data_IF_356039691570
#
_entry.id   IF_356039691570
#
_cell.length_a   1.000
_cell.length_b   1.000
_cell.length_c   1.000
_cell.angle_alpha   90.00
_cell.angle_beta   90.00
_cell.angle_gamma   90.00
#
_symmetry.space_group_name_H-M   'P 1'
#
loop_
_entity.id
_entity.type
_entity.pdbx_description
1 polymer ?
#
# COMPACT_ATOMS: atom_id res chain seq x y z
N UNK A 1 -76.75 68.51 10.33
CA UNK A 1 -76.15 67.21 11.32
C UNK A 1 -75.17 66.42 10.15
N UNK A 2 -73.97 66.68 10.06
CA UNK A 2 -72.66 66.24 9.54
C UNK A 2 -72.83 64.77 9.05
N UNK A 3 -72.52 64.16 8.10
CA UNK A 3 -72.52 63.19 7.04
C UNK A 3 -71.30 62.84 7.52
N UNK A 4 -71.34 61.86 8.43
CA UNK A 4 -70.11 60.94 8.76
C UNK A 4 -69.43 59.99 7.87
N UNK A 5 -68.17 59.94 7.22
CA UNK A 5 -67.30 58.94 5.94
C UNK A 5 -67.02 57.81 6.94
N UNK A 6 -67.58 56.86 5.91
CA UNK A 6 -67.25 55.34 6.37
C UNK A 6 -66.05 55.26 6.37
N UNK A 7 -65.00 54.22 7.14
CA UNK A 7 -63.75 54.38 7.10
C UNK A 7 -63.62 52.81 6.23
N UNK A 8 -63.02 53.26 4.81
CA UNK A 8 -62.41 52.40 4.09
C UNK A 8 -60.98 51.34 5.05
N UNK A 9 -61.84 50.42 4.95
CA UNK A 9 -61.21 48.99 5.44
C UNK A 9 -60.12 48.80 4.21
N UNK A 10 -59.00 49.37 4.01
CA UNK A 10 -58.02 49.08 3.22
C UNK A 10 -57.82 47.25 3.50
N UNK A 11 -58.22 46.70 3.22
CA UNK A 11 -57.40 45.63 2.89
C UNK A 11 -55.87 45.13 3.03
N UNK A 12 -55.64 44.72 4.12
CA UNK A 12 -53.73 44.30 4.10
C UNK A 12 -53.63 43.33 3.21
N UNK A 13 -54.80 42.73 2.69
CA UNK A 13 -54.53 41.56 1.32
C UNK A 13 -53.78 42.12 -0.24
N UNK A 14 -53.70 44.03 0.24
CA UNK A 14 -53.57 44.29 -1.56
C UNK A 14 -52.00 45.05 -1.10
N UNK A 15 -50.92 44.85 -0.78
CA UNK A 15 -49.91 45.42 0.09
C UNK A 15 -48.73 44.60 -1.18
N UNK A 16 -48.52 44.88 -2.26
CA UNK A 16 -47.72 43.99 -3.21
C UNK A 16 -46.21 43.89 -2.86
N UNK A 17 -45.73 45.23 -2.14
CA UNK A 17 -44.56 44.93 -1.26
C UNK A 17 -44.57 43.64 -0.36
N UNK A 18 -45.39 43.32 0.15
CA UNK A 18 -45.41 41.94 1.30
C UNK A 18 -45.38 41.00 0.68
N UNK A 19 -46.04 40.51 -0.41
CA UNK A 19 -45.86 39.43 -1.49
C UNK A 19 -44.80 39.42 -2.06
N UNK A 20 -43.60 40.29 -2.19
CA UNK A 20 -42.66 40.55 -3.25
C UNK A 20 -41.32 40.37 -2.03
N UNK A 21 -41.32 40.55 -0.77
CA UNK A 21 -40.90 40.47 -0.05
C UNK A 21 -40.90 38.85 0.67
N UNK A 22 -42.44 38.29 0.67
CA UNK A 22 -42.49 36.54 0.83
C UNK A 22 -41.51 35.99 0.09
N UNK A 23 -41.97 36.20 -1.23
CA UNK A 23 -41.12 35.59 -2.48
C UNK A 23 -39.51 35.79 -2.24
N UNK A 24 -39.07 37.01 -2.11
CA UNK A 24 -37.57 36.81 -2.31
C UNK A 24 -37.17 36.19 -0.89
N UNK A 25 -37.98 36.15 0.28
CA UNK A 25 -37.79 35.16 1.51
C UNK A 25 -37.85 33.87 1.15
N UNK A 26 -38.40 33.49 0.39
CA UNK A 26 -38.86 32.20 0.02
C UNK A 26 -37.23 31.59 -0.87
N UNK A 27 -37.31 32.58 -2.35
CA UNK A 27 -36.07 32.19 -3.09
C UNK A 27 -34.59 32.03 -2.29
N UNK A 28 -34.60 33.14 -1.46
CA UNK A 28 -32.99 33.23 -0.58
C UNK A 28 -33.11 31.89 0.20
N UNK A 29 -34.46 31.36 1.02
CA UNK A 29 -33.83 30.14 1.55
C UNK A 29 -34.18 28.92 0.66
N UNK A 30 -34.36 28.83 -0.54
CA UNK A 30 -34.14 27.62 -1.49
C UNK A 30 -32.34 27.60 -1.86
N UNK A 31 -32.22 29.00 -2.19
CA UNK A 31 -30.73 29.30 -2.46
C UNK A 31 -30.07 28.58 -1.46
N UNK A 32 -30.06 29.03 -0.02
CA UNK A 32 -29.19 29.08 1.15
C UNK A 32 -29.20 27.18 1.25
N UNK A 33 -30.38 26.51 1.44
CA UNK A 33 -30.50 25.50 0.74
C UNK A 33 -29.92 24.46 -0.18
N UNK A 34 -29.70 24.77 -1.84
CA UNK A 34 -28.96 24.68 -2.42
C UNK A 34 -27.76 24.58 -2.08
N UNK A 35 -27.22 25.84 -1.38
CA UNK A 35 -25.58 25.81 -0.75
C UNK A 35 -25.10 25.45 0.23
N UNK A 36 -25.90 25.17 1.08
CA UNK A 36 -25.89 24.22 2.39
C UNK A 36 -25.45 22.81 1.96
N UNK A 37 -26.44 22.39 0.81
CA UNK A 37 -26.53 20.57 0.22
C UNK A 37 -25.56 20.93 -0.69
N UNK A 38 -25.26 21.53 -1.78
CA UNK A 38 -23.67 21.15 -2.46
C UNK A 38 -22.54 21.66 -1.47
N UNK A 39 -22.15 22.49 -0.29
CA UNK A 39 -21.06 22.72 0.17
C UNK A 39 -20.71 21.34 1.27
N UNK A 40 -22.15 20.42 1.70
CA UNK A 40 -21.72 19.44 2.29
C UNK A 40 -20.99 18.40 1.24
N UNK A 41 -21.89 18.46 -0.39
CA UNK A 41 -21.01 17.25 -0.71
C UNK A 41 -20.35 17.27 -1.21
N UNK A 42 -19.24 18.32 -1.23
CA UNK A 42 -18.18 19.20 -1.61
C UNK A 42 -17.09 18.44 -0.70
N UNK A 43 -17.47 18.24 0.79
CA UNK A 43 -16.96 18.06 1.78
C UNK A 43 -16.79 16.68 1.92
N UNK A 44 -17.59 15.82 1.61
CA UNK A 44 -17.84 14.43 1.61
C UNK A 44 -16.97 13.93 0.71
N UNK A 45 -16.73 14.40 -0.97
CA UNK A 45 -15.61 13.65 -1.88
C UNK A 45 -14.52 14.16 -1.18
N UNK A 46 -14.05 15.12 -0.42
CA UNK A 46 -12.65 15.47 -0.28
C UNK A 46 -12.56 13.63 0.67
N UNK A 47 -13.32 13.66 1.86
CA UNK A 47 -13.25 12.07 2.53
C UNK A 47 -13.05 11.41 1.80
N UNK A 48 -13.74 10.86 0.87
CA UNK A 48 -13.65 9.78 0.15
C UNK A 48 -12.22 9.89 -0.36
N UNK A 49 -11.93 11.09 -1.75
CA UNK A 49 -11.01 10.41 -2.21
C UNK A 49 -9.62 10.68 -1.02
N UNK A 50 -9.30 10.95 0.37
CA UNK A 50 -8.31 10.85 1.28
C UNK A 50 -8.72 9.39 1.67
N UNK A 51 -9.41 8.72 1.67
CA UNK A 51 -10.30 7.28 2.18
C UNK A 51 -9.96 6.49 1.10
N UNK A 52 -9.72 6.97 0.11
CA UNK A 52 -9.18 5.78 -1.26
C UNK A 52 -7.82 6.00 -1.42
N UNK A 53 -7.21 6.94 -1.01
CA UNK A 53 -5.96 7.34 -1.25
C UNK A 53 -5.12 6.83 -0.23
N UNK A 54 -5.61 6.17 0.81
CA UNK A 54 -5.10 5.80 2.24
C UNK A 54 -5.11 4.41 2.09
N UNK A 55 -6.17 3.82 1.13
CA UNK A 55 -6.53 2.55 0.91
C UNK A 55 -5.76 1.73 0.26
N UNK A 56 -5.22 2.64 -0.95
CA UNK A 56 -3.95 2.52 -2.23
C UNK A 56 -2.94 2.37 -1.46
N UNK A 57 -2.42 3.29 -0.44
CA UNK A 57 -1.12 3.59 0.02
C UNK A 57 -1.04 1.89 0.83
N UNK A 58 -2.09 1.79 1.21
CA UNK A 58 -1.58 0.69 2.46
C UNK A 58 -1.56 -0.67 1.97
N UNK A 59 -2.22 -0.82 0.63
CA UNK A 59 -2.18 -1.62 -0.22
C UNK A 59 -0.95 -1.69 -1.03
N UNK A 60 -0.62 -0.19 -1.23
CA UNK A 60 1.00 -0.27 -2.16
C UNK A 60 1.88 -0.69 -0.77
N UNK A 61 1.82 -0.17 0.29
CA UNK A 61 2.99 -0.43 1.29
C UNK A 61 2.83 -2.01 1.41
N UNK A 62 1.73 -2.42 1.71
CA UNK A 62 1.75 -4.13 1.97
C UNK A 62 2.40 -5.11 0.94
N UNK A 63 1.73 -4.36 -0.66
CA UNK A 63 2.67 -5.08 -1.52
C UNK A 63 4.04 -5.14 -1.74
N UNK A 64 4.84 -4.00 -1.23
CA UNK A 64 6.16 -3.98 -0.99
C UNK A 64 6.81 -4.50 0.09
N UNK A 65 6.10 -4.55 0.95
CA UNK A 65 6.59 -5.69 1.88
C UNK A 65 6.50 -7.04 1.57
N UNK A 66 5.84 -7.63 0.78
CA UNK A 66 5.30 -9.05 0.17
C UNK A 66 6.56 -8.92 -0.97
N UNK A 67 6.88 -8.02 -1.60
CA UNK A 67 8.02 -8.37 -2.34
C UNK A 67 9.70 -8.47 -2.04
N UNK A 68 9.35 -7.82 -0.68
CA UNK A 68 10.79 -8.00 0.10
C UNK A 68 10.41 -9.20 1.39
N UNK A 69 9.87 -10.35 1.03
CA UNK A 69 9.56 -11.48 1.47
C UNK A 69 8.79 -11.41 2.41
N UNK A 70 7.66 -10.85 2.95
CA UNK A 70 6.84 -10.36 3.66
C UNK A 70 6.92 -10.67 5.34
N UNK A 71 6.64 -11.29 6.38
CA UNK A 71 6.77 -12.11 7.15
C UNK A 71 7.15 -13.54 7.29
N UNK A 72 7.50 -13.66 6.15
CA UNK A 72 7.98 -15.18 6.37
C UNK A 72 9.37 -15.85 6.00
N UNK A 73 9.98 -16.58 6.63
CA UNK A 73 11.15 -17.21 6.76
C UNK A 73 11.23 -17.89 5.07
N UNK A 74 11.88 -17.45 4.04
CA UNK A 74 11.81 -17.50 2.95
C UNK A 74 13.36 -17.70 1.97
N UNK A 75 13.36 -18.65 1.50
CA UNK A 75 14.96 -18.40 0.45
C UNK A 75 14.29 -17.83 -0.82
N UNK A 76 14.56 -16.61 -1.36
CA UNK A 76 14.21 -16.00 -1.96
C UNK A 76 14.69 -16.29 -3.81
N UNK A 77 16.10 -16.51 -3.93
CA UNK A 77 16.87 -16.90 -4.87
C UNK A 77 17.83 -17.77 -4.22
N UNK A 78 18.55 -18.76 -5.12
CA UNK A 78 19.86 -19.80 -4.90
C UNK A 78 19.62 -20.40 -6.21
N UNK A 79 21.29 -19.71 -6.35
CA UNK A 79 21.86 -20.40 -8.02
C UNK A 79 23.34 -19.83 -8.10
N UNK A 80 23.64 -20.92 -8.89
CA UNK A 80 25.32 -20.76 -9.07
C UNK A 80 25.18 -20.06 -11.10
N UNK A 81 26.35 -19.13 -10.87
CA UNK A 81 26.89 -18.75 -12.03
C UNK A 81 28.64 -18.46 -12.19
N UNK A 82 29.05 -19.53 -12.96
CA UNK A 82 28.60 -20.34 -14.08
C UNK A 82 27.65 -21.35 -13.20
N UNK A 83 26.37 -21.95 -13.88
CA UNK A 83 25.84 -23.22 -12.80
C UNK A 83 26.64 -24.33 -13.33
N UNK A 84 27.92 -24.59 -14.60
CA UNK A 84 28.85 -25.56 -14.99
C UNK A 84 30.13 -24.81 -14.81
N UNK A 85 31.08 -25.72 -14.18
CA UNK A 85 31.83 -25.42 -13.65
C UNK A 85 33.34 -26.14 -14.50
N UNK A 86 34.99 -25.81 -14.51
CA UNK A 86 35.46 -26.67 -14.71
C UNK A 86 36.37 -27.13 -13.15
N UNK A 87 37.07 -28.23 -13.59
CA UNK A 87 37.59 -28.22 -11.78
C UNK A 87 38.80 -27.28 -11.76
N UNK A 88 38.35 -26.87 -10.53
CA UNK A 88 39.00 -25.93 -9.78
C UNK A 88 38.85 -24.10 -10.30
N UNK A 89 38.16 -24.28 -10.81
CA UNK A 89 37.47 -22.87 -11.62
C UNK A 89 36.38 -22.03 -10.69
N UNK A 90 36.61 -20.67 -9.85
CA UNK A 90 35.70 -20.28 -9.65
C UNK A 90 34.52 -20.25 -9.71
N UNK A 91 33.30 -20.40 -8.83
CA UNK A 91 32.11 -20.41 -9.06
C UNK A 91 31.42 -19.63 -8.12
N UNK A 92 30.57 -18.83 -8.52
CA UNK A 92 29.86 -17.97 -7.60
C UNK A 92 28.27 -18.37 -7.41
N UNK A 93 28.02 -18.56 -5.72
CA UNK A 93 26.73 -18.89 -5.13
C UNK A 93 26.18 -17.91 -4.70
N UNK A 94 24.99 -17.47 -5.66
CA UNK A 94 24.10 -16.19 -5.67
C UNK A 94 22.99 -16.95 -4.49
N UNK A 95 22.57 -16.35 -3.36
CA UNK A 95 21.43 -16.36 -2.39
C UNK A 95 21.04 -14.97 -1.69
N UNK A 96 19.56 -15.23 -1.63
CA UNK A 96 18.81 -14.34 -1.10
C UNK A 96 17.83 -14.75 -0.19
N UNK A 97 17.70 -14.42 1.38
CA UNK A 97 16.81 -14.82 2.45
C UNK A 97 16.39 -13.30 2.98
N UNK A 98 14.69 -14.00 2.96
CA UNK A 98 13.69 -12.91 3.68
C UNK A 98 13.61 -13.88 5.14
N UNK A 99 13.45 -12.37 5.92
CA UNK A 99 13.38 -12.41 7.49
C UNK A 99 14.30 -14.14 8.29
N UNK A 100 15.80 -14.18 7.71
CA UNK A 100 16.61 -15.30 8.04
C UNK A 100 17.35 -14.21 9.24
N UNK A 101 17.93 -14.81 11.03
CA UNK A 101 18.40 -14.63 11.15
C UNK A 101 19.68 -15.14 10.91
N UNK A 102 20.18 -15.94 11.06
CA UNK A 102 20.95 -17.45 10.90
C UNK A 102 21.22 -17.43 9.37
N UNK A 103 21.97 -17.97 8.45
CA UNK A 103 22.37 -18.79 7.27
C UNK A 103 23.41 -19.54 7.53
N UNK A 104 23.27 -21.08 6.47
CA UNK A 104 24.96 -21.84 7.10
C UNK A 104 24.30 -22.24 5.63
N UNK A 105 25.35 -21.82 5.01
CA UNK A 105 25.84 -22.58 3.41
C UNK A 105 26.85 -23.50 3.46
N UNK A 106 26.50 -24.80 3.04
CA UNK A 106 27.39 -26.34 3.42
C UNK A 106 27.23 -26.97 1.85
N UNK A 107 28.54 -27.42 1.42
CA UNK A 107 29.84 -27.12 1.67
C UNK A 107 30.65 -26.00 2.14
N UNK A 108 30.79 -25.11 2.74
CA UNK A 108 30.99 -24.04 2.62
C UNK A 108 32.08 -23.70 3.98
N UNK A 109 33.15 -23.34 3.99
CA UNK A 109 34.01 -22.79 5.47
C UNK A 109 34.01 -21.57 5.96
N UNK A 110 33.62 -20.76 5.53
CA UNK A 110 33.29 -19.37 5.60
C UNK A 110 31.97 -19.22 5.94
N UNK A 111 31.82 -18.41 7.30
CA UNK A 111 30.51 -17.92 7.55
C UNK A 111 29.83 -16.99 6.71
N UNK A 112 28.80 -17.36 6.62
CA UNK A 112 27.80 -16.77 5.74
C UNK A 112 26.99 -15.76 6.22
N UNK A 113 26.09 -14.80 6.01
CA UNK A 113 25.43 -13.87 6.11
C UNK A 113 23.81 -13.70 5.78
N UNK A 114 22.58 -13.25 6.29
CA UNK A 114 21.67 -13.07 6.21
C UNK A 114 21.26 -12.00 4.87
N UNK A 115 21.47 -11.97 3.69
CA UNK A 115 21.42 -11.15 3.00
C UNK A 115 20.03 -10.79 1.66
N UNK A 116 19.51 -10.46 1.44
CA UNK A 116 18.33 -9.83 0.02
C UNK A 116 19.47 -10.58 -0.99
N UNK A 117 20.30 -9.93 -1.47
CA UNK A 117 21.60 -10.54 -2.38
C UNK A 117 22.92 -10.53 -1.85
N UNK A 118 23.20 -11.87 -2.17
CA UNK A 118 24.77 -12.29 -1.76
C UNK A 118 25.31 -13.12 -2.83
N UNK A 119 26.29 -12.79 -2.98
CA UNK A 119 27.35 -13.92 -3.73
C UNK A 119 27.98 -14.50 -2.65
N UNK A 120 28.82 -15.97 -3.27
CA UNK A 120 29.92 -16.40 -2.38
C UNK A 120 30.43 -17.18 -3.67
N UNK A 121 31.84 -16.50 -3.77
CA UNK A 121 32.88 -17.45 -4.58
C UNK A 121 33.07 -18.79 -4.00
N UNK A 122 32.95 -20.06 -4.69
CA UNK A 122 33.52 -21.62 -3.90
C UNK A 122 34.27 -22.03 -5.41
N UNK A 123 35.37 -22.79 -5.03
CA UNK A 123 36.40 -23.62 -6.25
C UNK A 123 35.65 -25.06 -5.82
N UNK A 124 34.59 -25.39 -6.63
CA UNK A 124 34.08 -27.05 -6.66
C UNK A 124 35.32 -27.49 -7.44
N UNK A 125 35.89 -28.41 -6.51
CA UNK A 125 36.78 -29.62 -7.69
C UNK A 125 36.05 -31.12 -8.24
N UNK A 126 34.91 -31.18 -7.99
CA UNK A 126 33.88 -32.41 -8.21
C UNK A 126 32.45 -31.52 -8.55
N UNK A 127 31.32 -32.34 -8.89
CA UNK A 127 30.05 -32.21 -8.39
C UNK A 127 29.70 -32.58 -7.68
N UNK A 128 29.40 -31.01 -6.68
CA UNK A 128 29.01 -30.78 -5.24
C UNK A 128 27.54 -30.29 -5.46
N UNK A 129 27.10 -30.73 -4.38
CA UNK A 129 25.77 -30.31 -3.93
C UNK A 129 25.92 -29.11 -2.81
N UNK A 130 25.45 -28.15 -2.99
CA UNK A 130 25.12 -26.46 -2.01
C UNK A 130 23.90 -26.77 -1.34
N UNK A 131 23.64 -26.83 0.09
CA UNK A 131 22.62 -26.81 1.03
C UNK A 131 22.75 -25.66 1.65
N UNK A 132 21.79 -24.51 1.15
CA UNK A 132 21.14 -23.19 2.30
C UNK A 132 20.11 -23.42 3.27
N UNK A 133 20.63 -23.11 4.49
CA UNK A 133 20.13 -23.50 5.64
C UNK A 133 19.91 -22.05 6.47
N UNK A 134 18.29 -21.55 6.66
CA UNK A 134 18.36 -20.48 6.92
C UNK A 134 17.23 -20.75 8.30
N UNK A 135 17.77 -19.85 9.61
CA UNK A 135 16.97 -19.81 10.80
C UNK A 135 16.58 -18.63 11.12
N UNK A 136 14.85 -18.65 11.70
CA UNK A 136 14.74 -17.15 12.12
C UNK A 136 14.67 -16.84 13.61
N UNK A 137 14.21 -16.00 14.31
CA UNK A 137 14.54 -15.88 15.73
C UNK A 137 13.60 -17.03 16.32
N UNK A 138 12.96 -17.13 15.67
CA UNK A 138 11.67 -18.36 16.72
C UNK A 138 12.56 -19.70 16.35
N UNK A 139 13.03 -20.00 15.73
CA UNK A 139 13.95 -21.49 15.59
C UNK A 139 12.92 -21.99 14.20
N UNK A 140 12.71 -21.33 13.81
CA UNK A 140 11.87 -21.80 12.39
C UNK A 140 13.06 -21.88 11.50
N UNK A 141 12.93 -23.03 10.80
CA UNK A 141 14.11 -23.46 9.66
C UNK A 141 13.50 -23.70 7.89
N UNK A 142 14.13 -23.15 7.01
CA UNK A 142 14.02 -23.65 5.87
C UNK A 142 15.64 -24.18 4.91
N UNK A 143 15.50 -25.20 4.45
CA UNK A 143 16.95 -25.48 3.35
C UNK A 143 16.42 -25.44 1.89
N UNK A 144 17.03 -25.18 0.96
CA UNK A 144 17.33 -25.41 -0.30
C UNK A 144 18.45 -26.13 -1.11
N UNK A 145 18.84 -26.57 -1.81
CA UNK A 145 19.93 -27.56 -2.34
C UNK A 145 19.93 -27.42 -3.64
N UNK A 146 21.47 -27.05 -4.19
CA UNK A 146 21.41 -26.60 -5.69
C UNK A 146 22.68 -27.24 -6.07
N UNK A 147 22.92 -28.36 -7.21
CA UNK A 147 24.23 -28.79 -7.59
C UNK A 147 24.52 -27.83 -8.74
N UNK A 148 26.16 -28.21 -8.27
CA UNK A 148 26.94 -27.30 -9.23
C UNK A 148 27.83 -28.56 -9.91
N UNK A 149 27.71 -28.71 -11.26
CA UNK A 149 28.63 -29.73 -12.03
C UNK A 149 29.78 -29.40 -12.54
N UNK A 150 30.44 -30.23 -12.03
CA UNK A 150 31.96 -30.26 -12.37
C UNK A 150 32.30 -30.49 -13.55
N UNK A 151 32.91 -29.91 -14.88
CA UNK A 151 33.06 -30.96 -15.70
C UNK A 151 35.03 -30.84 -16.60
#
# INVERSE_FOLDING_TARGET
MLAEPDPQKKSAFKNPFLYSWTILGIVALVVCLILVSRWKENRDIERRAREAQTQQQREQDRAAIEQMGGKDLAIQNFYAVPGVARRGEPVELCYGVANAKTVKLEPQSNPVWPSYSRCVDVTPVKTTTYTLTIADAAGNTRTQSLEVKVQ
#
